data_IF_082596397632
#
_entry.id   IF_082596397632
#
_cell.length_a   1.000
_cell.length_b   1.000
_cell.length_c   1.000
_cell.angle_alpha   90.00
_cell.angle_beta   90.00
_cell.angle_gamma   90.00
#
_symmetry.space_group_name_H-M   'P 1'
#
loop_
_entity.id
_entity.type
_entity.pdbx_description
1 polymer ?
#
# COMPACT_ATOMS: atom_id res chain seq x y z
N UNK A 1 5.04 22.13 -8.65
CA UNK A 1 3.37 22.45 -7.87
C UNK A 1 2.99 20.88 -7.66
N UNK A 2 3.29 20.99 -5.88
CA UNK A 2 2.42 19.42 -6.08
C UNK A 2 1.14 19.69 -5.66
N UNK A 3 0.42 19.24 -6.29
CA UNK A 3 -1.25 19.03 -5.97
C UNK A 3 -0.66 18.55 -4.43
N UNK A 4 -1.66 18.83 -3.36
CA UNK A 4 -1.94 18.42 -2.20
C UNK A 4 -2.39 17.11 -2.55
N UNK A 5 -2.02 16.11 -2.48
CA UNK A 5 -3.03 14.98 -2.87
C UNK A 5 -3.17 14.27 -1.62
N UNK A 6 -4.41 13.74 -1.15
CA UNK A 6 -4.56 13.21 -0.25
C UNK A 6 -3.75 12.06 0.54
N UNK A 7 -3.80 12.28 1.73
CA UNK A 7 -2.38 11.79 2.92
C UNK A 7 -2.32 10.41 2.71
N UNK A 8 -1.68 9.15 2.48
CA UNK A 8 -1.57 8.07 1.67
C UNK A 8 -2.43 7.20 2.94
N UNK A 9 -3.24 6.08 2.54
CA UNK A 9 -3.41 5.33 3.81
C UNK A 9 -3.27 3.67 3.62
N UNK A 10 -2.08 3.66 2.33
CA UNK A 10 -1.31 2.38 2.45
C UNK A 10 -0.02 2.60 2.07
N UNK A 11 1.27 2.14 2.70
CA UNK A 11 2.36 2.21 2.19
C UNK A 11 3.27 1.23 2.42
N UNK A 12 3.47 0.81 1.08
CA UNK A 12 4.77 -0.73 0.90
C UNK A 12 5.95 -0.07 0.67
N UNK A 13 7.27 -0.43 1.72
CA UNK A 13 8.41 0.24 1.13
C UNK A 13 8.96 -1.32 1.04
N UNK A 14 10.00 -1.43 0.55
CA UNK A 14 10.88 -3.04 0.25
C UNK A 14 12.66 -2.33 -0.10
N UNK A 15 13.68 -3.11 0.28
CA UNK A 15 14.44 -2.88 0.29
C UNK A 15 15.43 -3.84 0.73
N UNK A 16 16.51 -4.14 0.02
CA UNK A 16 17.56 -5.11 0.53
C UNK A 16 19.03 -5.29 1.05
N UNK A 17 18.78 -4.01 1.62
CA UNK A 17 20.66 -3.79 1.64
C UNK A 17 20.43 -2.47 3.46
N UNK A 18 21.89 -2.24 3.38
CA UNK A 18 21.84 -1.13 4.49
C UNK A 18 21.26 0.29 4.11
N UNK A 19 21.50 0.81 3.11
CA UNK A 19 20.95 1.84 2.57
C UNK A 19 19.33 1.96 2.81
N UNK A 20 18.32 1.20 3.03
CA UNK A 20 17.01 0.72 2.90
C UNK A 20 17.04 1.13 4.51
N UNK A 21 17.85 0.26 5.86
CA UNK A 21 17.21 0.52 6.87
C UNK A 21 17.11 1.92 7.49
N UNK A 22 17.06 3.23 7.05
CA UNK A 22 16.59 4.44 7.43
C UNK A 22 15.39 4.55 6.93
N UNK A 23 15.15 3.84 5.85
CA UNK A 23 13.99 3.88 5.38
C UNK A 23 12.61 3.34 5.58
N UNK A 24 13.11 2.00 6.40
CA UNK A 24 12.27 1.75 7.05
C UNK A 24 11.41 2.18 8.60
N UNK A 25 12.37 2.46 8.95
CA UNK A 25 12.31 3.44 10.22
C UNK A 25 11.89 4.79 10.37
N UNK A 26 12.07 5.54 8.97
CA UNK A 26 11.15 6.85 8.71
C UNK A 26 9.82 6.43 8.41
N UNK A 27 9.70 5.31 7.57
CA UNK A 27 8.34 5.12 7.00
C UNK A 27 7.49 4.11 8.10
N UNK A 28 8.21 3.86 9.22
CA UNK A 28 7.19 2.77 10.19
C UNK A 28 6.99 4.41 11.43
N UNK A 29 7.52 5.34 11.37
CA UNK A 29 7.29 6.01 12.52
C UNK A 29 6.61 7.76 11.71
N UNK A 30 6.55 7.38 10.38
CA UNK A 30 5.61 8.26 9.86
C UNK A 30 4.04 8.20 10.17
N UNK A 31 3.13 7.02 10.55
CA UNK A 31 2.22 7.05 11.06
C UNK A 31 2.17 7.84 12.18
N UNK A 32 2.89 8.24 13.37
CA UNK A 32 2.88 9.06 14.42
C UNK A 32 2.59 10.55 14.05
N UNK A 33 3.58 10.92 12.73
CA UNK A 33 4.17 12.15 12.39
C UNK A 33 3.28 12.44 11.54
N UNK A 34 1.76 12.42 11.76
CA UNK A 34 0.34 12.97 10.86
C UNK A 34 0.77 13.40 9.19
N UNK A 35 1.99 12.46 8.99
CA UNK A 35 2.21 12.60 7.65
C UNK A 35 1.64 11.82 6.57
N UNK A 36 1.07 10.69 7.54
CA UNK A 36 -0.30 9.45 6.54
C UNK A 36 -1.31 9.70 7.25
N UNK A 37 -2.35 9.32 6.59
CA UNK A 37 -3.84 8.95 7.28
C UNK A 37 -3.67 8.57 8.35
N UNK A 38 -4.76 8.33 9.39
CA UNK A 38 -4.81 8.17 10.53
C UNK A 38 -4.99 6.50 10.34
N UNK A 39 -5.88 6.03 9.21
CA UNK A 39 -6.23 4.98 8.99
C UNK A 39 -5.20 3.87 7.98
N UNK A 40 -3.41 4.58 8.18
CA UNK A 40 -2.77 4.46 7.14
C UNK A 40 -2.05 2.97 7.71
N UNK A 41 -2.08 1.95 7.11
CA UNK A 41 -1.34 0.54 7.04
C UNK A 41 -0.35 0.35 6.44
N UNK A 42 1.28 0.14 7.10
CA UNK A 42 2.53 0.37 6.63
C UNK A 42 3.11 -0.97 6.68
N UNK A 43 3.65 -1.20 5.56
CA UNK A 43 4.28 -2.85 5.30
C UNK A 43 5.71 -2.10 4.75
N UNK A 44 6.93 -2.00 5.82
CA UNK A 44 8.34 -2.45 5.54
C UNK A 44 8.59 -3.79 4.89
N UNK A 45 9.38 -3.97 4.34
CA UNK A 45 10.03 -4.98 3.87
C UNK A 45 11.18 -5.41 3.43
N UNK A 46 11.92 -6.07 4.06
CA UNK A 46 13.21 -6.67 4.09
C UNK A 46 13.27 -7.78 2.76
N UNK A 47 14.32 -7.75 2.17
CA UNK A 47 14.69 -9.36 1.15
C UNK A 47 15.33 -10.25 1.68
N UNK A 48 14.82 -11.10 1.74
CA UNK A 48 15.90 -12.32 2.61
C UNK A 48 15.46 -12.50 4.21
N UNK A 49 15.41 -13.37 4.72
CA UNK A 49 15.12 -13.08 6.39
C UNK A 49 16.91 -12.84 6.48
N UNK A 50 17.01 -11.36 7.34
CA UNK A 50 18.20 -11.26 7.60
C UNK A 50 17.70 -10.17 8.85
N UNK A 51 19.04 -9.79 10.08
CA UNK A 51 18.61 -8.48 10.76
C UNK A 51 18.32 -7.05 9.87
N UNK A 52 17.09 -6.86 10.13
CA UNK A 52 16.40 -5.73 9.91
C UNK A 52 15.70 -4.69 10.75
N UNK A 53 15.83 -3.64 10.50
CA UNK A 53 14.26 -2.28 11.03
C UNK A 53 13.16 -2.97 10.64
N UNK A 54 13.12 -3.21 9.38
CA UNK A 54 11.72 -3.54 8.83
C UNK A 54 10.86 -4.50 9.53
N UNK A 55 9.60 -4.63 9.21
CA UNK A 55 8.90 -5.23 10.09
C UNK A 55 8.59 -6.89 9.61
N UNK A 56 8.73 -6.98 8.11
CA UNK A 56 8.29 -7.70 7.18
C UNK A 56 9.57 -8.77 6.42
N UNK A 57 9.69 -9.30 6.05
CA UNK A 57 10.62 -9.79 5.26
C UNK A 57 9.78 -10.92 4.00
N UNK A 58 10.68 -10.68 2.51
CA UNK A 58 10.42 -11.39 1.37
C UNK A 58 11.58 -12.32 0.73
N UNK A 59 11.03 -13.47 0.94
CA UNK A 59 12.03 -14.67 0.66
C UNK A 59 13.13 -14.41 -0.40
N UNK A 60 13.17 -13.38 -1.41
CA UNK A 60 13.86 -12.87 -2.74
C UNK A 60 13.07 -12.18 -3.52
N UNK A 61 13.09 -11.92 -5.13
CA UNK A 61 12.75 -11.40 -5.89
C UNK A 61 11.50 -11.81 -6.87
N UNK A 62 11.19 -13.10 -6.35
CA UNK A 62 10.14 -13.60 -6.81
C UNK A 62 8.97 -13.60 -6.43
N UNK A 63 9.01 -13.44 -4.96
CA UNK A 63 8.16 -12.90 -4.26
C UNK A 63 7.47 -11.99 -4.37
N UNK A 64 8.44 -10.63 -4.32
CA UNK A 64 8.30 -9.15 -4.40
C UNK A 64 7.48 -9.17 -5.78
N UNK A 65 7.79 -10.28 -7.17
CA UNK A 65 6.87 -9.88 -8.09
C UNK A 65 5.40 -10.50 -8.01
N UNK A 66 5.56 -11.71 -7.59
CA UNK A 66 4.08 -12.50 -6.77
C UNK A 66 3.36 -11.81 -6.33
N UNK A 67 3.97 -10.81 -5.16
CA UNK A 67 2.92 -9.95 -4.43
C UNK A 67 2.22 -8.80 -4.89
N UNK A 68 3.21 -8.53 -5.71
CA UNK A 68 2.86 -7.02 -6.73
C UNK A 68 1.86 -7.49 -7.90
N UNK A 69 1.83 -8.67 -8.14
CA UNK A 69 1.16 -9.46 -9.34
C UNK A 69 -0.07 -9.43 -8.46
N UNK A 70 -0.43 -9.86 -7.43
CA UNK A 70 -1.37 -10.17 -6.32
C UNK A 70 -2.31 -8.94 -6.31
N UNK A 71 -1.39 -8.06 -5.82
CA UNK A 71 -2.06 -6.50 -5.45
C UNK A 71 -2.62 -5.84 -6.72
N UNK A 72 -1.97 -6.31 -8.13
CA UNK A 72 -2.42 -5.19 -9.57
C UNK A 72 -3.84 -5.87 -9.84
N UNK A 73 -3.76 -7.38 -9.39
CA UNK A 73 -4.98 -8.80 -9.60
C UNK A 73 -5.96 -7.92 -8.52
N UNK A 74 -6.24 -7.70 -7.40
CA UNK A 74 -6.56 -7.68 -6.54
C UNK A 74 -7.17 -6.09 -6.44
N UNK A 75 -6.68 -5.03 -7.35
CA UNK A 75 -6.91 -4.02 -7.53
C UNK A 75 -7.95 -3.62 -8.92
N UNK A 76 -7.54 -4.44 -9.81
CA UNK A 76 -8.63 -4.79 -11.08
C UNK A 76 -10.47 -5.59 -11.05
N UNK A 77 -10.26 -6.39 -9.77
CA UNK A 77 -10.92 -7.21 -9.29
C UNK A 77 -12.06 -6.08 -8.57
N UNK A 78 -11.49 -5.30 -7.71
CA UNK A 78 -12.17 -3.92 -6.73
C UNK A 78 -12.92 -3.33 -7.64
N UNK A 79 -12.07 -2.83 -8.79
CA UNK A 79 -12.65 -2.11 -9.64
C UNK A 79 -14.06 -2.33 -10.59
N UNK A 80 -13.97 -3.44 -10.95
CA UNK A 80 -14.98 -4.04 -11.87
C UNK A 80 -16.12 -4.50 -10.76
N UNK A 81 -16.27 -5.08 -9.49
CA UNK A 81 -17.35 -5.03 -8.57
C UNK A 81 -17.74 -3.76 -8.49
N UNK A 82 -16.93 -2.31 -8.44
CA UNK A 82 -17.75 -0.81 -8.39
C UNK A 82 -18.61 -1.05 -9.67
N UNK A 83 -18.48 -1.12 -10.58
CA UNK A 83 -18.84 -0.70 -12.06
C UNK A 83 -20.31 -1.11 -11.79
N UNK A 84 -20.95 -2.48 -11.29
CA UNK A 84 -21.91 -3.32 -11.07
C UNK A 84 -23.55 -2.39 -9.78
N UNK A 85 -23.21 -1.18 -10.02
CA UNK A 85 -24.33 -0.57 -9.17
C UNK A 85 -24.92 -0.16 -10.02
N UNK A 86 -26.42 -0.93 -9.76
CA UNK A 86 -27.59 -0.45 -11.03
C UNK A 86 -27.84 0.93 -10.19
N UNK A 87 -27.42 1.94 -10.69
CA UNK A 87 -28.61 3.32 -11.10
C UNK A 87 -29.44 2.83 -10.44
N UNK A 88 -30.54 3.46 -9.25
CA UNK A 88 -32.10 3.14 -9.19
C UNK A 88 -32.39 4.58 -9.51
N UNK A 89 -32.92 3.99 -10.76
CA UNK A 89 -33.68 5.04 -11.45
C UNK A 89 -35.21 5.47 -10.94
N UNK A 90 -34.46 7.21 -10.12
CA UNK A 90 -36.26 7.38 -9.50
C UNK A 90 -36.79 8.31 -10.55
N UNK A 91 -37.72 7.34 -10.96
CA UNK A 91 -39.14 7.48 -11.68
C UNK A 91 -40.21 8.81 -10.40
N UNK A 92 -39.90 9.51 -11.11
CA UNK A 92 -40.73 10.67 -10.34
C UNK A 92 -41.80 10.21 -11.12
N UNK A 93 -43.67 9.97 -10.87
CA UNK A 93 -44.98 9.85 -11.37
C UNK A 93 -45.74 11.11 -10.80
N UNK A 94 -45.87 11.66 -11.35
CA UNK A 94 -46.97 12.98 -11.09
C UNK A 94 -48.46 12.20 -11.37
#
# INVERSE_FOLDING_TARGET
MQQKGTAPDFVLCIGDDRSDQNMFEVVMSAVASSSLSPVAEVFACTVRQKPSKAKYYLEDTTEILRMLQGLASGSEHSAKHVSISPQRIIIEKE
#
